data_IF_314299445195
#
_entry.id   IF_314299445195
#
_cell.length_a   1.000
_cell.length_b   1.000
_cell.length_c   1.000
_cell.angle_alpha   90.00
_cell.angle_beta   90.00
_cell.angle_gamma   90.00
#
_symmetry.space_group_name_H-M   'P 1'
#
loop_
_entity.id
_entity.type
_entity.pdbx_description
1 polymer ?
#
# COMPACT_ATOMS: atom_id res chain seq x y z
N UNK A 1 -19.35 -6.78 -24.52
CA UNK A 1 -18.51 -6.36 -25.05
C UNK A 1 -17.15 -6.21 -24.30
N UNK A 2 -16.33 -7.00 -24.63
CA UNK A 2 -14.99 -6.73 -23.57
C UNK A 2 -14.07 -5.88 -24.17
N UNK A 3 -14.24 -4.45 -23.11
CA UNK A 3 -13.60 -3.48 -23.75
C UNK A 3 -12.12 -4.53 -22.45
N UNK A 4 -11.21 -5.22 -23.20
CA UNK A 4 -9.72 -5.63 -22.47
C UNK A 4 -9.37 -4.38 -22.26
N UNK A 5 -8.94 -3.70 -21.28
CA UNK A 5 -8.03 -2.46 -20.70
C UNK A 5 -6.81 -3.56 -20.31
N UNK A 6 -5.70 -3.42 -21.17
CA UNK A 6 -4.30 -3.97 -20.79
C UNK A 6 -4.47 -4.03 -19.45
N UNK A 7 -4.08 -5.65 -18.62
CA UNK A 7 -3.43 -5.84 -17.56
C UNK A 7 -2.42 -5.44 -17.18
N UNK A 8 -2.87 -4.17 -16.16
CA UNK A 8 -1.25 -3.43 -15.43
C UNK A 8 -0.32 -4.82 -14.96
N UNK A 9 0.67 -4.59 -15.16
CA UNK A 9 1.75 -5.02 -14.35
C UNK A 9 2.12 -3.82 -13.08
N UNK A 10 2.18 -3.79 -11.95
CA UNK A 10 2.56 -2.72 -11.33
C UNK A 10 3.49 -3.04 -10.52
N UNK A 11 4.71 -1.82 -10.55
CA UNK A 11 6.24 -2.13 -10.42
C UNK A 11 6.26 -1.98 -8.88
N UNK A 12 5.43 -0.71 -8.13
CA UNK A 12 5.61 -0.94 -6.89
C UNK A 12 4.24 -0.02 -6.18
N UNK A 13 3.80 -0.89 -4.63
CA UNK A 13 2.71 -0.40 -4.07
C UNK A 13 2.89 -0.51 -2.46
N UNK A 14 2.22 0.19 -1.61
CA UNK A 14 2.75 0.20 -0.54
C UNK A 14 1.28 -0.40 0.26
N UNK A 15 0.66 -1.57 -0.12
CA UNK A 15 -0.93 -1.74 0.43
C UNK A 15 -0.09 -2.44 1.73
N UNK A 16 0.73 -3.84 1.59
CA UNK A 16 1.56 -4.05 2.86
C UNK A 16 1.67 -3.29 4.03
N UNK A 17 2.19 -2.30 3.59
CA UNK A 17 2.69 -1.09 4.76
C UNK A 17 1.23 -0.18 5.49
N UNK A 18 0.34 -0.20 4.38
CA UNK A 18 -0.74 0.20 4.92
C UNK A 18 -1.94 -0.76 5.80
N UNK A 19 -1.75 -2.52 5.41
CA UNK A 19 -2.58 -3.16 6.17
C UNK A 19 -1.95 -3.49 7.82
N UNK A 20 -0.36 -3.32 7.52
CA UNK A 20 1.01 -2.92 8.94
C UNK A 20 0.47 -2.33 9.46
N UNK A 21 0.19 -1.04 9.29
CA UNK A 21 -0.29 0.13 9.76
C UNK A 21 -1.72 -0.13 10.72
N UNK A 22 -2.31 -0.34 10.22
CA UNK A 22 -4.75 -0.81 10.48
C UNK A 22 -4.35 -1.82 11.10
N UNK A 23 -3.11 -2.70 11.88
CA UNK A 23 -3.08 -3.83 13.00
C UNK A 23 -2.31 -5.24 12.16
N UNK A 24 -1.57 -4.95 10.87
CA UNK A 24 -0.81 -6.46 10.68
C UNK A 24 -2.08 -7.43 10.12
N UNK A 25 -1.09 -8.80 10.72
CA UNK A 25 -2.13 -9.88 10.22
C UNK A 25 -3.64 -9.83 10.78
N UNK A 26 -3.53 -8.86 11.77
CA UNK A 26 -5.39 -9.58 11.84
C UNK A 26 -6.21 -8.81 11.01
N UNK A 27 -5.82 -7.55 10.29
CA UNK A 27 -6.20 -6.67 8.55
C UNK A 27 -5.86 -7.06 7.51
N UNK A 28 -5.25 -8.06 7.28
CA UNK A 28 -4.98 -8.96 5.79
C UNK A 28 -6.38 -9.38 5.28
N UNK A 29 -7.01 -9.97 5.74
CA UNK A 29 -8.33 -10.10 5.42
C UNK A 29 -9.19 -8.98 4.56
N UNK A 30 -8.63 -7.40 4.72
CA UNK A 30 -9.42 -6.12 4.72
C UNK A 30 -9.31 -6.36 2.82
N UNK A 31 -8.00 -6.65 2.53
CA UNK A 31 -7.56 -6.87 0.92
C UNK A 31 -8.69 -7.26 0.13
N UNK A 32 -9.27 -8.69 0.61
CA UNK A 32 -10.52 -9.08 0.51
C UNK A 32 -11.76 -8.38 0.24
N UNK A 33 -12.11 -8.30 1.51
CA UNK A 33 -13.23 -7.85 1.55
C UNK A 33 -13.81 -6.01 1.49
N UNK A 34 -12.30 -5.51 0.87
CA UNK A 34 -12.54 -4.07 0.39
C UNK A 34 -11.93 -3.02 1.63
N UNK A 35 -11.73 -1.91 1.49
CA UNK A 35 -10.70 -1.27 2.38
C UNK A 35 -10.42 0.31 1.59
N UNK A 36 -10.32 1.01 3.09
CA UNK A 36 -9.65 2.28 2.43
C UNK A 36 -8.40 2.25 1.51
N UNK A 37 -8.30 3.80 0.65
CA UNK A 37 -6.77 3.81 -0.15
C UNK A 37 -7.49 2.89 -1.72
N UNK A 38 -5.90 2.87 -2.12
CA UNK A 38 -5.65 2.88 -3.41
C UNK A 38 -5.78 1.13 -3.83
N UNK A 39 -5.62 0.33 -3.35
CA UNK A 39 -5.54 -1.18 -3.46
C UNK A 39 -6.15 -1.96 -2.76
N UNK A 40 -7.32 -2.74 -3.16
CA UNK A 40 -7.61 -4.03 -3.08
C UNK A 40 -8.27 -4.86 -3.95
N UNK A 41 -8.62 -6.01 -3.37
CA UNK A 41 -9.43 -7.08 -4.67
C UNK A 41 -10.87 -6.51 -5.49
N UNK A 42 -11.25 -5.75 -5.11
CA UNK A 42 -12.33 -5.50 -6.05
C UNK A 42 -12.01 -4.63 -6.80
N UNK A 43 -10.93 -3.48 -6.49
CA UNK A 43 -10.60 -2.32 -6.78
C UNK A 43 -9.13 -2.60 -8.03
N UNK A 44 -8.57 -3.81 -7.97
CA UNK A 44 -7.74 -4.22 -8.78
C UNK A 44 -8.84 -5.39 -9.86
N UNK A 45 -9.63 -6.17 -9.93
CA UNK A 45 -10.08 -6.49 -10.58
C UNK A 45 -10.51 -5.50 -11.55
N UNK A 46 -11.37 -4.63 -10.91
CA UNK A 46 -12.17 -3.53 -11.62
C UNK A 46 -11.11 -2.19 -12.64
N UNK A 47 -9.95 -2.64 -12.14
CA UNK A 47 -9.33 -1.30 -12.66
C UNK A 47 -8.48 -2.11 -13.71
N UNK A 48 -8.19 -3.35 -13.79
CA UNK A 48 -7.41 -4.18 -14.67
C UNK A 48 -6.21 -4.62 -13.95
N UNK A 49 -5.73 -4.30 -12.57
CA UNK A 49 -4.46 -4.39 -12.08
C UNK A 49 -4.26 -6.28 -12.56
N UNK A 50 -3.47 -6.66 -13.21
CA UNK A 50 -3.18 -7.63 -13.17
C UNK A 50 -2.23 -8.32 -12.47
N UNK A 51 -1.39 -7.56 -11.57
CA UNK A 51 -0.83 -8.31 -10.84
C UNK A 51 0.26 -6.59 -10.66
N UNK A 52 1.78 -7.25 -9.29
CA UNK A 52 2.54 -6.49 -9.13
C UNK A 52 3.41 -6.80 -8.37
N UNK A 53 4.39 -5.80 -8.03
CA UNK A 53 5.17 -6.05 -6.43
C UNK A 53 4.74 -5.71 -5.16
N UNK A 54 4.54 -6.52 -4.36
CA UNK A 54 3.98 -5.98 -3.34
C UNK A 54 5.16 -5.40 -1.72
N UNK A 55 5.28 -4.16 -1.81
CA UNK A 55 6.57 -3.75 -0.99
C UNK A 55 6.54 -4.46 0.51
N UNK A 56 7.75 -4.95 0.93
CA UNK A 56 7.76 -5.30 2.26
C UNK A 56 8.57 -4.08 3.10
N UNK A 57 8.24 -2.63 3.64
CA UNK A 57 8.55 -1.53 3.79
C UNK A 57 8.67 -1.65 5.30
N UNK A 58 9.49 -1.04 5.88
CA UNK A 58 9.91 -1.01 7.40
C UNK A 58 10.11 0.61 7.51
N UNK A 59 9.26 0.54 8.60
CA UNK A 59 9.08 2.27 8.41
C UNK A 59 9.93 2.69 9.79
N UNK A 60 10.22 3.99 9.08
CA UNK A 60 11.56 4.63 10.38
C UNK A 60 10.63 4.46 11.45
N UNK A 61 11.07 4.54 13.05
CA UNK A 61 10.81 5.07 13.52
C UNK A 61 10.95 6.69 13.55
N UNK A 62 9.27 7.71 13.45
CA UNK A 62 9.33 9.00 13.15
C UNK A 62 9.69 9.45 14.95
N UNK A 63 10.72 10.01 15.35
CA UNK A 63 10.76 10.92 16.24
C UNK A 63 10.92 12.28 15.78
N UNK A 64 9.68 13.35 16.39
CA UNK A 64 9.56 14.26 15.31
C UNK A 64 10.73 15.22 16.24
N UNK A 65 11.01 15.27 17.62
CA UNK A 65 11.40 16.13 18.09
C UNK A 65 13.08 15.75 18.06
N UNK A 66 13.34 14.41 18.07
CA UNK A 66 14.49 14.41 17.58
C UNK A 66 14.53 15.58 15.77
N UNK A 67 14.04 14.90 14.78
CA UNK A 67 13.60 15.62 13.79
C UNK A 67 14.06 16.75 13.45
N UNK A 68 13.52 17.40 14.48
CA UNK A 68 13.12 19.58 14.49
C UNK A 68 15.02 19.47 15.31
N UNK A 69 15.42 18.79 15.89
CA UNK A 69 16.60 19.06 16.55
C UNK A 69 17.93 19.03 15.11
N UNK A 70 17.48 17.90 14.77
CA UNK A 70 18.63 17.87 13.47
C UNK A 70 18.42 18.90 12.74
N UNK A 71 17.23 19.64 11.90
CA UNK A 71 17.45 20.48 11.48
C UNK A 71 17.52 21.64 11.93
N UNK A 72 17.23 22.23 13.35
CA UNK A 72 18.46 23.19 13.47
C UNK A 72 19.82 23.46 13.60
N UNK A 73 20.43 22.15 13.01
CA UNK A 73 21.72 21.91 13.12
C UNK A 73 22.24 22.61 12.12
N UNK A 74 21.69 22.60 11.06
CA UNK A 74 22.13 23.14 9.68
C UNK A 74 22.29 24.70 9.35
#
# INVERSE_FOLDING_TARGET
MKTSKPLVFDGHNDVLSKIFSEGGIAKAASFYKGRKGALDLQKAQVGGFGGGFFAVYVPSQFDLEFSYQEMEKA
#
